data_IF_399718443732
#
_entry.id   IF_399718443732
#
_cell.length_a   1.000
_cell.length_b   1.000
_cell.length_c   1.000
_cell.angle_alpha   90.00
_cell.angle_beta   90.00
_cell.angle_gamma   90.00
#
_symmetry.space_group_name_H-M   'P 1'
#
loop_
_entity.id
_entity.type
_entity.pdbx_description
1 polymer ?
#
# COMPACT_ATOMS: atom_id res chain seq x y z
N UNK A 1 -10.63 12.43 -12.85
CA UNK A 1 -10.21 11.74 -11.86
C UNK A 1 -9.40 12.11 -10.77
N UNK A 2 -9.60 11.88 -9.72
CA UNK A 2 -8.11 12.20 -8.27
C UNK A 2 -7.41 11.07 -8.61
N UNK A 3 -6.20 11.47 -8.57
CA UNK A 3 -5.66 10.24 -8.10
C UNK A 3 -4.90 10.40 -6.38
N UNK A 4 -4.84 8.85 -5.75
CA UNK A 4 -4.57 9.30 -4.70
C UNK A 4 -2.96 8.54 -4.48
N UNK A 5 -1.79 8.99 -4.08
CA UNK A 5 -0.58 8.79 -3.64
C UNK A 5 -0.25 8.76 -2.38
N UNK A 6 1.11 7.71 -2.54
CA UNK A 6 1.48 7.53 -1.36
C UNK A 6 2.72 7.66 -0.92
N UNK A 7 3.11 7.84 0.19
CA UNK A 7 4.97 7.83 0.45
C UNK A 7 5.04 7.21 1.83
N UNK A 8 6.45 7.11 2.49
CA UNK A 8 7.23 7.00 3.07
C UNK A 8 8.04 8.52 3.01
N UNK A 9 7.90 9.54 3.79
CA UNK A 9 8.90 10.49 3.69
C UNK A 9 9.31 10.76 5.06
N UNK A 10 10.93 11.41 4.80
CA UNK A 10 11.63 11.89 6.01
C UNK A 10 10.71 13.56 5.89
N UNK A 11 10.24 13.50 7.86
CA UNK A 11 10.39 14.62 8.29
C UNK A 11 8.22 14.49 7.71
N UNK A 12 7.96 16.18 8.30
CA UNK A 12 6.75 16.48 7.93
C UNK A 12 6.11 16.28 6.54
N UNK A 13 4.89 16.04 6.11
CA UNK A 13 4.32 15.81 4.42
C UNK A 13 3.55 16.99 4.53
N UNK A 14 4.27 18.09 4.32
CA UNK A 14 3.79 18.93 3.52
C UNK A 14 2.80 18.53 2.45
N UNK A 15 1.48 19.83 2.86
CA UNK A 15 0.09 19.50 1.74
C UNK A 15 -0.54 18.64 1.67
N UNK A 16 -0.15 17.19 2.81
CA UNK A 16 -0.83 15.87 2.21
C UNK A 16 -2.22 15.85 3.08
N UNK A 17 -3.06 15.05 2.65
CA UNK A 17 -4.70 15.05 2.89
C UNK A 17 -4.51 14.37 4.12
N UNK A 18 -3.76 13.22 4.42
CA UNK A 18 -3.34 12.10 5.63
C UNK A 18 -1.93 12.10 5.48
N UNK A 19 -1.51 12.16 6.81
CA UNK A 19 -0.34 11.84 7.26
C UNK A 19 -0.47 11.01 8.70
N UNK A 20 0.69 10.12 9.02
CA UNK A 20 0.89 9.71 10.44
C UNK A 20 2.40 9.55 10.64
N UNK A 21 3.29 9.58 11.83
CA UNK A 21 4.11 9.03 11.83
C UNK A 21 4.37 7.36 11.70
N UNK A 22 5.70 6.87 11.06
CA UNK A 22 5.87 5.54 10.72
C UNK A 22 6.60 5.15 12.15
N UNK A 23 6.95 4.01 12.66
CA UNK A 23 8.05 3.19 13.70
C UNK A 23 8.59 1.82 13.05
N UNK A 24 9.97 2.00 13.31
CA UNK A 24 9.92 -0.08 12.77
C UNK A 24 9.39 -0.31 13.94
N UNK A 25 9.51 -1.95 14.14
CA UNK A 25 9.19 -2.96 14.69
C UNK A 25 10.02 -2.88 16.22
N UNK A 26 11.14 -1.93 16.05
CA UNK A 26 11.78 -1.51 17.61
C UNK A 26 11.32 -0.28 18.43
N UNK A 27 10.35 0.50 17.51
CA UNK A 27 10.25 1.48 18.07
C UNK A 27 11.15 3.16 17.21
N UNK A 28 11.87 2.47 16.41
CA UNK A 28 12.76 3.78 16.20
C UNK A 28 11.87 4.74 15.10
N UNK A 29 11.90 5.70 15.04
CA UNK A 29 11.70 6.39 14.02
C UNK A 29 11.77 6.12 12.39
N UNK A 30 10.64 5.54 11.35
CA UNK A 30 10.96 5.32 10.43
C UNK A 30 10.36 6.25 8.94
N UNK A 31 10.20 7.33 9.50
CA UNK A 31 9.34 8.43 8.69
C UNK A 31 8.17 9.10 8.82
N UNK A 32 7.29 9.96 8.22
CA UNK A 32 6.29 10.10 7.94
C UNK A 32 5.30 9.03 6.92
N UNK A 33 4.58 8.30 7.01
CA UNK A 33 3.40 7.91 5.96
C UNK A 33 2.99 9.22 5.70
N UNK A 34 2.51 9.37 4.40
CA UNK A 34 1.53 10.35 3.87
C UNK A 34 1.15 9.62 2.65
N UNK A 35 -0.49 10.70 2.40
CA UNK A 35 -1.33 10.47 1.60
C UNK A 35 -1.89 11.80 0.67
N UNK A 36 -2.01 11.70 -0.58
CA UNK A 36 -2.46 13.28 -1.58
C UNK A 36 -3.35 12.60 -2.18
N UNK A 37 -4.10 13.32 -2.18
CA UNK A 37 -5.75 13.11 -3.29
C UNK A 37 -5.66 14.18 -4.49
N UNK A 38 -4.61 14.04 -5.32
CA UNK A 38 -4.61 15.18 -6.59
C UNK A 38 -3.68 14.57 -7.53
N UNK A 39 -4.28 15.09 -8.73
CA UNK A 39 -3.83 14.82 -10.04
C UNK A 39 -2.59 14.49 -10.45
N UNK A 40 -1.78 15.51 -9.97
CA UNK A 40 -0.37 15.57 -9.88
C UNK A 40 0.55 14.92 -9.11
N UNK A 41 1.67 14.82 -9.10
CA UNK A 41 2.82 13.69 -8.00
C UNK A 41 3.01 14.63 -6.97
N UNK A 42 3.16 14.13 -5.99
CA UNK A 42 3.35 15.20 -4.93
C UNK A 42 4.77 14.90 -4.65
N UNK A 43 5.14 14.19 -4.78
CA UNK A 43 6.75 13.60 -4.40
C UNK A 43 7.42 12.93 -4.97
N UNK A 44 8.52 12.34 -5.53
CA UNK A 44 9.11 11.93 -6.51
C UNK A 44 8.93 10.85 -5.73
N UNK A 45 9.29 10.13 -4.80
CA UNK A 45 8.71 8.85 -4.09
C UNK A 45 7.48 8.32 -4.11
N UNK A 46 6.49 9.01 -4.16
CA UNK A 46 5.23 8.64 -4.25
C UNK A 46 4.68 7.95 -5.03
N UNK A 47 3.97 7.09 -4.71
CA UNK A 47 3.05 5.74 -5.73
C UNK A 47 2.07 6.22 -5.50
N UNK A 48 0.87 5.53 -6.87
CA UNK A 48 -0.28 5.58 -6.23
C UNK A 48 -1.02 4.09 -5.51
N UNK A 49 -2.04 4.49 -4.86
CA UNK A 49 -2.64 3.80 -4.22
C UNK A 49 -3.82 3.71 -4.16
N UNK A 50 -4.48 2.24 -4.02
CA UNK A 50 -6.02 2.23 -4.05
C UNK A 50 -6.67 3.32 -2.72
N UNK A 51 -7.20 4.76 -3.25
CA UNK A 51 -7.82 5.44 -1.98
C UNK A 51 -8.79 5.29 -1.41
N UNK A 52 -9.77 4.31 -1.14
CA UNK A 52 -10.19 3.71 0.13
C UNK A 52 -9.38 3.28 1.01
N UNK A 53 -8.34 2.85 1.28
CA UNK A 53 -6.94 2.73 2.07
C UNK A 53 -7.05 4.37 3.36
N UNK A 54 -6.87 5.15 2.35
CA UNK A 54 -6.73 6.67 2.99
C UNK A 54 -8.04 7.18 4.01
N UNK A 55 -8.03 6.99 5.90
CA UNK A 55 -9.04 7.54 6.12
C UNK A 55 -7.99 8.19 7.49
N UNK A 56 -8.25 9.54 7.26
CA UNK A 56 -7.62 10.56 8.18
C UNK A 56 -8.42 10.30 10.08
N UNK A 57 -9.14 9.97 10.21
CA UNK A 57 -9.65 8.54 11.42
C UNK A 57 -9.71 7.75 11.37
N UNK A 58 -8.73 7.02 10.78
CA UNK A 58 -8.47 5.60 10.93
C UNK A 58 -7.23 5.47 12.20
N UNK A 59 -7.51 4.70 13.17
CA UNK A 59 -6.52 4.26 13.96
C UNK A 59 -5.38 3.54 13.44
N UNK A 60 -4.18 3.81 14.78
CA UNK A 60 -3.01 2.97 14.80
C UNK A 60 -3.13 1.29 14.19
N UNK A 61 -1.80 1.64 13.59
CA UNK A 61 -2.16 0.09 12.75
C UNK A 61 -0.74 -0.43 12.65
N UNK A 62 -0.79 -1.33 12.05
CA UNK A 62 0.89 -2.47 11.31
C UNK A 62 0.78 -2.19 10.02
N UNK A 63 1.71 -2.45 9.12
CA UNK A 63 1.45 -2.72 7.92
C UNK A 63 2.76 -3.35 7.51
N UNK A 64 2.65 -4.11 6.11
CA UNK A 64 3.61 -4.44 5.58
C UNK A 64 4.23 -3.50 4.23
N UNK A 65 4.81 -2.77 3.93
CA UNK A 65 5.54 -2.14 3.34
C UNK A 65 6.42 -2.44 2.45
N UNK A 66 5.89 -2.98 1.19
CA UNK A 66 6.79 -3.67 -0.19
C UNK A 66 6.95 -2.75 -1.01
N UNK A 67 8.48 -2.29 -0.90
CA UNK A 67 9.24 -1.41 -2.04
C UNK A 67 10.78 -1.55 -2.75
N UNK A 68 10.43 -1.60 -4.09
CA UNK A 68 11.81 -2.22 -5.06
C UNK A 68 13.01 -1.28 -4.38
N UNK A 69 13.90 -1.84 -4.21
CA UNK A 69 14.97 -1.12 -4.88
C UNK A 69 15.10 0.35 -5.45
N UNK A 70 15.99 1.37 -5.57
CA UNK A 70 15.61 2.56 -6.43
C UNK A 70 15.78 1.84 -7.94
N UNK A 71 15.01 2.30 -8.67
CA UNK A 71 15.06 2.37 -10.45
C UNK A 71 14.76 0.81 -10.70
N UNK A 72 13.80 -0.32 -9.94
CA UNK A 72 13.23 -1.38 -10.10
C UNK A 72 12.16 -1.38 -10.12
N UNK A 73 11.08 -2.03 -11.10
CA UNK A 73 9.81 -1.99 -11.31
C UNK A 73 9.68 -3.02 -12.46
N UNK A 74 8.55 -4.35 -11.91
CA UNK A 74 7.63 -4.66 -12.63
C UNK A 74 6.46 -4.46 -13.62
N UNK A 75 6.51 -5.07 -14.62
CA UNK A 75 4.88 -4.99 -15.28
C UNK A 75 3.90 -5.63 -14.40
N UNK A 76 2.87 -5.11 -14.46
CA UNK A 76 1.92 -5.32 -13.67
C UNK A 76 1.17 -6.74 -14.07
N UNK A 77 1.36 -7.27 -14.63
CA UNK A 77 1.52 -8.57 -15.65
C UNK A 77 2.14 -9.70 -14.93
N UNK A 78 3.43 -9.41 -14.69
CA UNK A 78 4.38 -10.14 -14.23
C UNK A 78 4.07 -11.06 -13.44
N UNK A 79 3.90 -12.46 -13.75
CA UNK A 79 3.75 -14.03 -12.97
C UNK A 79 3.94 -13.90 -11.42
N UNK A 80 4.85 -12.93 -11.32
CA UNK A 80 5.31 -12.66 -9.29
C UNK A 80 4.26 -11.88 -9.48
N UNK A 81 4.16 -10.95 -9.67
CA UNK A 81 2.68 -9.89 -9.20
C UNK A 81 1.46 -10.94 -9.11
N UNK A 82 1.69 -11.53 -10.24
CA UNK A 82 0.24 -12.08 -10.06
C UNK A 82 -0.11 -13.03 -8.93
N UNK A 83 0.98 -14.07 -8.75
CA UNK A 83 1.25 -14.98 -8.01
C UNK A 83 0.93 -14.60 -6.55
N UNK A 84 1.57 -13.08 -6.52
CA UNK A 84 1.30 -11.96 -5.09
C UNK A 84 -0.42 -12.41 -4.59
N UNK A 85 -0.85 -11.63 -5.75
CA UNK A 85 -2.06 -11.58 -5.71
C UNK A 85 -3.39 -12.45 -5.48
N UNK A 86 -2.82 -13.69 -6.12
CA UNK A 86 -3.92 -14.64 -5.85
C UNK A 86 -3.68 -15.23 -4.60
N UNK A 87 -2.43 -14.94 -4.16
CA UNK A 87 -2.01 -15.89 -2.80
C UNK A 87 -2.62 -14.33 -1.64
N UNK A 88 -2.66 -13.39 -1.98
CA UNK A 88 -3.20 -12.59 -0.63
C UNK A 88 -4.92 -12.96 -0.80
N UNK A 89 -5.65 -13.31 -2.17
CA UNK A 89 -6.76 -14.05 -2.22
C UNK A 89 -6.94 -15.39 -1.42
N UNK A 90 -6.02 -15.62 -1.21
CA UNK A 90 -6.49 -17.42 -0.98
C UNK A 90 -6.03 -17.44 0.55
N UNK A 91 -5.06 -16.35 1.22
CA UNK A 91 -5.03 -16.59 2.67
C UNK A 91 -6.19 -15.60 3.64
N UNK A 92 -6.25 -15.48 5.02
CA UNK A 92 -6.98 -14.76 5.59
C UNK A 92 -6.90 -13.21 5.21
N UNK A 93 -8.10 -12.57 5.18
CA UNK A 93 -8.46 -11.22 4.99
C UNK A 93 -7.60 -10.20 6.29
N UNK A 94 -6.37 -9.44 5.51
CA UNK A 94 -5.69 -8.28 5.96
C UNK A 94 -6.91 -6.96 5.86
N UNK A 95 -6.62 -6.14 7.41
CA UNK A 95 -7.28 -4.80 7.17
C UNK A 95 -7.72 -4.32 5.79
N UNK A 96 -6.66 -3.99 5.45
CA UNK A 96 -6.71 -3.51 4.05
C UNK A 96 -5.31 -4.38 3.13
N UNK A 97 -5.46 -4.08 1.73
CA UNK A 97 -4.24 -4.41 0.97
C UNK A 97 -4.51 -3.44 -0.24
N UNK A 98 -3.29 -2.69 -0.93
CA UNK A 98 -3.24 -2.56 -2.18
C UNK A 98 -1.49 -2.37 -3.01
N UNK A 99 -1.68 -2.62 -4.32
CA UNK A 99 -0.85 -2.67 -4.97
C UNK A 99 -0.50 -1.23 -5.10
N UNK A 100 1.12 -0.40 -5.07
CA UNK A 100 1.74 0.76 -5.27
C UNK A 100 1.82 0.83 -6.74
N UNK A 101 1.52 1.70 -7.54
CA UNK A 101 1.92 2.17 -8.93
C UNK A 101 2.51 3.52 -9.06
N UNK A 102 2.99 3.05 -10.71
CA UNK A 102 4.08 4.31 -10.54
C UNK A 102 3.53 5.30 -11.40
N UNK A 103 2.81 4.12 -12.56
CA UNK A 103 2.33 4.69 -14.23
C UNK A 103 1.07 3.91 -14.17
N UNK A 104 0.41 3.35 -15.31
CA UNK A 104 -0.43 2.57 -15.46
C UNK A 104 -0.65 0.85 -15.59
N UNK A 105 1.09 0.86 -15.84
CA UNK A 105 1.62 -0.15 -16.12
C UNK A 105 2.56 -0.92 -15.19
N UNK A 106 3.25 -0.43 -14.34
CA UNK A 106 4.34 -0.62 -13.08
C UNK A 106 4.00 -1.20 -11.86
N UNK A 107 4.43 -2.18 -11.47
CA UNK A 107 4.36 -2.58 -10.00
C UNK A 107 5.57 -2.06 -9.43
N UNK A 108 5.36 -0.87 -8.67
CA UNK A 108 6.32 -0.70 -7.48
C UNK A 108 6.28 -0.72 -6.30
N UNK A 109 5.44 -1.91 -5.52
CA UNK A 109 4.98 -2.34 -4.72
C UNK A 109 3.94 -2.72 -4.05
N UNK A 110 3.92 -2.66 -2.50
CA UNK A 110 2.10 -3.10 -1.68
C UNK A 110 2.37 -2.80 -0.57
N UNK A 111 1.31 -2.13 -0.19
CA UNK A 111 0.88 -2.19 1.08
C UNK A 111 -0.04 -3.20 1.73
N UNK A 112 0.16 -3.49 3.04
CA UNK A 112 -1.16 -4.69 3.35
C UNK A 112 -1.18 -3.72 5.05
N UNK A 113 -2.20 -4.00 5.13
CA UNK A 113 -2.53 -3.46 6.54
C UNK A 113 -3.13 -4.01 7.70
N UNK A 114 -3.08 -4.36 9.05
CA UNK A 114 -3.14 -5.07 9.77
C UNK A 114 -3.58 -3.94 11.34
N UNK A 115 -5.00 -4.02 11.48
CA UNK A 115 -5.57 -3.92 13.30
C UNK A 115 -5.35 -4.48 14.04
N UNK A 116 -5.45 -6.22 13.66
CA UNK A 116 -5.59 -6.79 15.13
C UNK A 116 -3.73 -7.72 14.91
N UNK A 117 -3.65 -8.00 16.20
CA UNK A 117 -2.60 -8.94 16.64
C UNK A 117 -2.51 -9.80 16.12
N UNK A 118 -3.25 -10.97 15.79
CA UNK A 118 -3.29 -11.56 14.87
C UNK A 118 -3.33 -11.41 13.10
N UNK A 119 -3.69 -10.05 12.78
CA UNK A 119 -3.53 -9.51 11.14
C UNK A 119 -1.59 -9.35 11.43
N UNK A 120 -1.64 -8.62 12.57
CA UNK A 120 -0.17 -8.10 12.61
C UNK A 120 0.91 -9.06 12.32
N UNK A 121 1.29 -10.53 13.28
CA UNK A 121 1.40 -11.63 12.96
C UNK A 121 2.07 -12.32 11.14
N UNK A 122 1.06 -12.20 10.47
CA UNK A 122 0.82 -12.42 9.27
C UNK A 122 1.48 -11.48 8.61
N UNK A 123 1.61 -10.00 8.88
CA UNK A 123 2.36 -9.07 7.59
C UNK A 123 4.23 -9.87 8.01
N UNK A 124 4.53 -10.71 8.76
CA UNK A 124 5.58 -11.08 8.28
C UNK A 124 5.73 -11.93 6.96
N UNK A 125 4.93 -12.86 6.43
CA UNK A 125 4.66 -14.20 5.44
C UNK A 125 3.64 -12.95 4.16
N UNK A 126 3.95 -11.60 4.31
CA UNK A 126 3.17 -10.90 3.12
C UNK A 126 3.17 -11.52 1.39
N UNK A 127 2.38 -11.95 0.91
CA UNK A 127 2.94 -12.58 -0.44
C UNK A 127 3.96 -12.01 -1.20
N UNK A 128 3.59 -10.24 -1.20
CA UNK A 128 4.36 -9.49 -2.00
C UNK A 128 5.97 -9.32 -1.35
N UNK A 129 6.09 -9.63 -0.07
CA UNK A 129 7.91 -9.82 0.34
C UNK A 129 8.66 -10.67 -0.46
N UNK A 130 7.99 -11.51 -1.21
CA UNK A 130 8.43 -12.76 -2.14
C UNK A 130 8.99 -11.85 -3.04
N UNK A 131 8.55 -10.68 -3.66
CA UNK A 131 9.35 -10.05 -5.09
C UNK A 131 10.38 -8.79 -4.38
N UNK A 132 9.96 -8.06 -3.49
CA UNK A 132 10.43 -7.08 -2.88
C UNK A 132 10.56 -7.04 -1.13
N UNK A 133 12.14 -6.58 -0.47
CA UNK A 133 11.99 -6.64 0.95
C UNK A 133 10.34 -5.80 1.24
N UNK A 134 10.21 -6.32 2.02
CA UNK A 134 9.12 -6.00 3.02
C UNK A 134 9.29 -4.90 4.35
N UNK A 135 8.94 -4.11 4.84
CA UNK A 135 9.23 -3.62 5.46
C UNK A 135 8.22 -3.37 6.93
N UNK A 136 8.39 -4.03 7.75
CA UNK A 136 7.34 -3.77 9.10
C UNK A 136 7.28 -2.58 10.05
N UNK A 137 6.29 -1.89 9.88
CA UNK A 137 5.82 -0.87 10.40
C UNK A 137 5.11 -0.78 11.13
N UNK A 138 5.05 0.21 12.32
CA UNK A 138 4.11 0.79 13.43
C UNK A 138 3.48 1.90 12.39
N UNK A 139 2.34 2.30 12.45
CA UNK A 139 1.67 3.49 11.95
C UNK A 139 1.15 4.44 12.78
N UNK A 140 1.32 5.67 13.35
CA UNK A 140 0.36 6.20 14.23
C UNK A 140 -1.31 6.66 13.49
N UNK A 141 -2.34 6.77 14.23
CA UNK A 141 -3.45 7.39 13.77
C UNK A 141 -3.43 8.10 12.46
N UNK A 142 -4.53 8.60 12.22
CA UNK A 142 -5.13 9.47 10.93
C UNK A 142 -4.17 9.42 9.52
N UNK A 143 -3.94 8.08 9.23
CA UNK A 143 -4.27 7.98 7.57
C UNK A 143 -4.56 6.59 6.98
N UNK A 144 -4.45 5.13 7.74
CA UNK A 144 -4.82 4.01 7.34
C UNK A 144 -6.21 3.73 7.71
N UNK A 145 -7.22 3.21 6.69
CA UNK A 145 -8.56 2.56 7.07
C UNK A 145 -8.46 1.42 6.74
N UNK A 146 -9.35 0.31 7.15
CA UNK A 146 -10.04 -1.03 6.90
C UNK A 146 -10.81 -0.74 4.92
N UNK A 147 -10.10 -1.44 4.46
CA UNK A 147 -11.51 -1.75 3.30
C UNK A 147 -11.22 -3.56 3.24
N UNK A 148 -12.75 -3.71 2.67
CA UNK A 148 -13.07 -4.36 2.54
C UNK A 148 -12.36 -5.78 1.39
N UNK A 149 -12.06 -7.16 1.83
CA UNK A 149 -11.23 -8.05 0.91
C UNK A 149 -11.51 -7.67 -0.56
N UNK A 150 -10.87 -7.94 -1.59
CA UNK A 150 -11.22 -7.63 -2.72
C UNK A 150 -12.24 -9.05 -3.05
N UNK A 151 -13.37 -8.38 -4.29
CA UNK A 151 -14.20 -9.52 -4.60
C UNK A 151 -13.67 -10.53 -5.42
N UNK A 152 -11.96 -10.52 -6.17
CA UNK A 152 -11.81 -12.00 -6.75
C UNK A 152 -10.75 -11.11 -7.88
N UNK A 153 -10.14 -12.09 -8.27
CA UNK A 153 -9.25 -11.45 -9.36
C UNK A 153 -9.82 -11.16 -10.78
N UNK A 154 -9.82 -9.91 -10.88
CA UNK A 154 -9.90 -9.26 -11.77
C UNK A 154 -9.39 -9.74 -12.62
N UNK A 155 -9.36 -9.67 -14.06
CA UNK A 155 -8.17 -9.71 -15.52
C UNK A 155 -7.68 -8.40 -15.42
N UNK A 156 -6.78 -7.67 -14.99
CA UNK A 156 -5.94 -6.28 -15.20
C UNK A 156 -5.16 -6.64 -15.86
N UNK A 157 -4.81 -6.50 -17.17
CA UNK A 157 -3.35 -6.43 -17.90
C UNK A 157 -2.95 -5.52 -17.98
N UNK A 158 -2.96 -4.30 -17.11
CA UNK A 158 -2.81 -2.84 -16.77
C UNK A 158 -3.24 -2.89 -15.20
N UNK A 159 -2.80 -1.88 -14.36
CA UNK A 159 -3.38 -1.27 -13.58
C UNK A 159 -4.20 -0.50 -13.56
N UNK A 160 -5.02 -0.45 -14.63
CA UNK A 160 -6.21 0.37 -15.01
C UNK A 160 -5.99 1.89 -15.02
N UNK A 161 -5.08 2.56 -14.87
CA UNK A 161 -5.14 3.70 -14.23
C UNK A 161 -5.18 3.71 -12.47
N UNK A 162 -5.76 2.81 -11.91
CA UNK A 162 -6.27 2.96 -10.34
C UNK A 162 -5.33 1.27 -9.78
N UNK A 163 -4.54 1.55 -8.20
CA UNK A 163 -4.03 0.65 -7.67
C UNK A 163 -4.66 -0.51 -7.37
N UNK A 164 -4.73 -2.21 -7.53
CA UNK A 164 -5.31 -3.24 -7.13
C UNK A 164 -6.00 -2.69 -5.33
N UNK A 165 -7.14 -2.95 -5.18
CA UNK A 165 -7.77 -4.10 -4.85
C UNK A 165 -8.97 -3.30 -6.87
N UNK A 166 -9.18 -2.18 -6.31
CA UNK A 166 -9.69 -1.53 -7.27
C UNK A 166 -11.08 -2.24 -8.45
N UNK A 167 -11.84 -2.87 -7.34
CA UNK A 167 -12.66 -4.19 -8.22
C UNK A 167 -14.41 -3.84 -7.75
N UNK A 168 -14.70 -2.64 -7.34
CA UNK A 168 -15.80 -1.86 -7.53
C UNK A 168 -16.10 -0.54 -8.17
N UNK A 169 -16.79 -0.77 -9.45
CA UNK A 169 -17.34 0.51 -10.52
C UNK A 169 -18.62 0.93 -9.23
N UNK A 170 -17.71 2.43 -8.18
CA UNK A 170 -18.61 3.34 -7.96
C UNK A 170 -19.75 4.12 -8.94
#
# INVERSE_FOLDING_TARGET
MSRCWLALVEGPAKGADAAAPAFTADGHPAGTLAAWRRRAKPVRDALRVDERLIDPKGGATWISLVLPPPGMRLPFDDPAVQQARRLVLLHPSAAAVSTLLRDDSHFEGSITVAHSTAQKHRLRDDPFARIFPARLLAVDAGVLGAVPPPTGPTIERYGSGNPWPWDRFA
#
